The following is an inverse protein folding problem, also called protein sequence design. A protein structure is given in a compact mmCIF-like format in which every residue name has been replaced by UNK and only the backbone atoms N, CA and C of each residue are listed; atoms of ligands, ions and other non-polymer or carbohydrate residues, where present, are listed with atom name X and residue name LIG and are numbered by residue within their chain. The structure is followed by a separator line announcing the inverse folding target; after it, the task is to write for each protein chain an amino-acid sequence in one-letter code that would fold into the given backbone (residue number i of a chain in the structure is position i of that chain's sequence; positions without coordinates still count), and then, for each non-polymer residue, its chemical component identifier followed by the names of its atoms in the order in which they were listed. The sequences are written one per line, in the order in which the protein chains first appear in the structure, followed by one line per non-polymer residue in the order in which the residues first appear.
data_IF_617814516378
#
_entry.id   IF_617814516378
#
_cell.length_a   1.000
_cell.length_b   1.000
_cell.length_c   1.000
_cell.angle_alpha   90.00
_cell.angle_beta   90.00
_cell.angle_gamma   90.00
#
_symmetry.space_group_name_H-M   'P 1'
#
loop_
_entity.id
_entity.type
_entity.pdbx_description
1 polymer ?
#
# COMPACT_ATOMS: atom_id res chain seq x y z
N UNK A 1 28.38 4.85 16.75
CA UNK A 1 29.09 4.73 18.04
C UNK A 1 30.13 5.95 17.79
N UNK A 2 30.34 6.81 16.68
CA UNK A 2 31.17 7.52 16.24
C UNK A 2 30.04 9.17 16.07
N UNK A 3 30.75 10.26 16.82
CA UNK A 3 29.68 11.47 16.05
C UNK A 3 30.74 11.83 14.58
N UNK A 4 29.69 11.94 14.07
CA UNK A 4 30.02 12.31 12.65
C UNK A 4 29.98 13.55 11.87
N UNK A 5 30.39 14.72 12.57
CA UNK A 5 30.20 16.33 11.64
C UNK A 5 31.17 15.90 10.44
N UNK A 6 30.45 17.06 9.66
CA UNK A 6 31.35 16.61 8.03
C UNK A 6 32.33 17.44 8.19
N UNK A 7 32.92 17.72 9.02
CA UNK A 7 34.58 18.68 9.23
C UNK A 7 35.11 18.31 10.85
N UNK A 8 35.51 17.28 11.04
CA UNK A 8 36.58 16.96 12.14
C UNK A 8 36.88 15.71 12.11
N UNK A 9 37.48 15.74 13.31
CA UNK A 9 37.91 14.35 14.23
C UNK A 9 36.94 13.25 14.36
N UNK A 10 36.66 12.03 14.03
CA UNK A 10 35.21 11.17 14.26
C UNK A 10 35.32 10.97 16.12
N UNK A 11 34.76 11.62 16.90
CA UNK A 11 35.52 11.01 18.45
C UNK A 11 34.14 10.27 18.82
N UNK A 12 34.32 9.10 19.56
CA UNK A 12 33.86 8.00 20.10
C UNK A 12 32.95 8.13 20.81
N UNK A 13 31.84 8.16 20.42
CA UNK A 13 30.15 8.38 21.85
C UNK A 13 29.50 7.76 22.56
N UNK A 14 30.52 6.11 22.31
CA UNK A 14 29.33 5.24 22.32
C UNK A 14 28.58 5.22 22.44
N UNK A 15 27.14 4.89 23.22
CA UNK A 15 25.53 4.70 23.20
C UNK A 15 25.16 6.10 23.21
N UNK A 16 25.44 7.06 23.70
CA UNK A 16 24.90 8.37 24.04
C UNK A 16 23.61 8.97 22.67
N UNK A 17 24.12 8.01 21.26
CA UNK A 17 23.71 8.62 20.19
C UNK A 17 22.01 8.10 20.26
N UNK A 18 22.20 6.65 20.61
CA UNK A 18 21.15 5.76 20.86
C UNK A 18 19.99 6.36 21.61
N UNK A 19 20.84 6.88 23.07
CA UNK A 19 20.18 7.16 24.36
C UNK A 19 19.51 8.46 23.90
N UNK A 20 20.16 9.39 23.30
CA UNK A 20 19.56 10.24 22.58
C UNK A 20 18.38 10.19 21.62
N UNK A 21 18.22 9.07 20.26
CA UNK A 21 17.03 8.65 20.06
C UNK A 21 16.20 8.61 20.89
N UNK A 22 16.25 7.63 21.70
CA UNK A 22 15.02 6.93 22.99
C UNK A 22 14.11 8.26 23.42
N UNK A 23 15.01 9.47 23.76
CA UNK A 23 14.47 10.50 24.73
C UNK A 23 13.96 11.48 24.12
N UNK A 24 13.83 11.27 22.56
CA UNK A 24 12.87 12.39 21.30
C UNK A 24 11.81 11.75 21.48
N UNK A 25 10.83 12.45 21.89
CA UNK A 25 9.54 12.28 21.42
C UNK A 25 8.78 11.82 19.72
N UNK A 26 9.63 12.79 19.17
CA UNK A 26 9.37 12.77 17.64
C UNK A 26 9.61 11.89 16.94
N UNK A 27 10.68 10.40 17.62
CA UNK A 27 11.16 9.50 17.03
C UNK A 27 9.50 8.15 17.55
N UNK A 28 9.09 8.58 18.99
CA UNK A 28 7.73 7.41 18.83
C UNK A 28 6.51 8.06 18.25
N UNK A 29 6.56 9.05 18.15
CA UNK A 29 5.13 9.85 17.28
C UNK A 29 5.33 9.17 15.56
N UNK A 30 6.91 9.80 15.08
CA UNK A 30 6.87 8.67 13.68
C UNK A 30 7.35 7.26 13.54
N UNK A 31 7.03 6.55 14.53
CA UNK A 31 6.88 5.39 14.89
C UNK A 31 5.31 5.04 14.61
N UNK A 32 4.69 5.37 15.47
CA UNK A 32 3.13 5.60 15.70
C UNK A 32 2.17 5.89 14.05
N UNK A 33 3.06 6.84 13.56
CA UNK A 33 2.82 6.99 11.95
C UNK A 33 2.82 6.40 11.36
N UNK A 34 3.89 5.63 11.03
CA UNK A 34 4.61 4.30 10.88
C UNK A 34 3.62 3.21 10.36
N UNK A 35 2.70 2.91 11.82
CA UNK A 35 1.89 2.02 11.58
C UNK A 35 1.23 1.92 11.10
N UNK A 36 0.35 3.21 10.49
CA UNK A 36 -0.82 3.35 9.89
C UNK A 36 -0.18 2.91 8.07
N UNK A 37 0.71 3.25 8.19
CA UNK A 37 1.01 3.13 6.51
C UNK A 37 1.65 1.41 6.44
N UNK A 38 1.96 0.95 7.48
CA UNK A 38 2.12 -0.50 7.81
C UNK A 38 0.72 -1.50 7.77
N UNK A 39 -0.07 -0.90 8.70
CA UNK A 39 -1.85 -1.65 8.14
C UNK A 39 -1.94 -1.27 7.26
N UNK A 40 -1.82 -0.28 6.16
CA UNK A 40 -2.24 -0.02 4.96
C UNK A 40 -1.31 -0.90 3.92
N UNK A 41 -0.48 -0.95 4.26
CA UNK A 41 0.36 -2.41 3.43
C UNK A 41 0.11 -3.49 3.72
N UNK A 42 -0.68 -4.22 4.45
CA UNK A 42 -1.14 -5.21 5.14
C UNK A 42 -2.25 -5.41 4.63
N UNK A 43 -3.45 -4.48 4.52
CA UNK A 43 -4.33 -4.43 3.64
C UNK A 43 -4.09 -4.47 2.20
N UNK A 44 -3.64 -4.02 1.90
CA UNK A 44 -3.07 -3.93 0.29
C UNK A 44 -2.13 -4.77 -0.65
N UNK A 45 -1.41 -5.79 0.67
CA UNK A 45 -0.76 -7.08 0.04
C UNK A 45 -1.96 -8.23 -0.04
N UNK A 46 -3.37 -8.22 1.00
CA UNK A 46 -4.13 -8.88 1.42
C UNK A 46 -5.39 -8.94 0.03
N UNK A 47 -5.45 -7.64 -0.17
CA UNK A 47 -6.13 -7.43 -1.87
C UNK A 47 -5.65 -7.80 -3.05
N UNK A 48 -4.24 -7.76 -2.97
CA UNK A 48 -3.54 -7.61 -4.23
C UNK A 48 -3.40 -9.14 -4.29
N UNK A 49 -2.91 -9.86 -3.00
CA UNK A 49 -2.95 -11.42 -3.43
C UNK A 49 -4.24 -12.27 -3.38
N UNK A 50 -5.55 -11.90 -2.77
CA UNK A 50 -6.90 -11.89 -3.32
C UNK A 50 -7.22 -12.38 -4.98
N UNK A 51 -6.53 -10.87 -5.50
CA UNK A 51 -7.41 -10.87 -6.90
C UNK A 51 -5.96 -11.30 -7.70
N UNK A 52 -4.42 -11.52 -7.36
CA UNK A 52 -3.73 -12.52 -8.01
C UNK A 52 -4.14 -13.94 -8.07
N UNK A 53 -4.48 -14.57 -7.27
CA UNK A 53 -4.94 -15.74 -7.28
C UNK A 53 -6.57 -15.94 -7.75
N UNK A 54 -7.54 -15.31 -7.61
CA UNK A 54 -8.50 -15.16 -9.12
C UNK A 54 -8.22 -15.12 -10.10
N UNK A 55 -7.09 -13.93 -10.71
CA UNK A 55 -6.68 -13.64 -12.26
C UNK A 55 -5.70 -14.71 -12.68
N UNK A 56 -5.19 -15.19 -11.73
CA UNK A 56 -4.37 -16.41 -12.20
C UNK A 56 -4.59 -17.85 -12.69
N UNK A 57 -6.19 -17.80 -13.11
CA UNK A 57 -6.79 -18.78 -13.73
C UNK A 57 -7.65 -18.23 -14.56
N UNK A 58 -7.75 -18.50 -16.36
CA UNK A 58 -8.03 -18.21 -16.89
C UNK A 58 -9.47 -17.23 -17.10
N UNK A 59 -9.67 -16.26 -16.76
CA UNK A 59 -10.73 -15.40 -16.88
C UNK A 59 -11.04 -14.54 -18.12
N UNK A 60 -12.12 -14.70 -18.71
CA UNK A 60 -12.35 -13.84 -20.14
C UNK A 60 -12.09 -12.34 -19.17
N UNK A 61 -11.46 -11.56 -20.64
CA UNK A 61 -10.70 -10.29 -20.57
C UNK A 61 -9.10 -10.12 -19.08
N UNK A 62 -9.11 -11.22 -18.58
CA UNK A 62 -7.93 -11.34 -17.28
C UNK A 62 -6.87 -10.31 -17.66
N UNK A 63 -6.63 -10.07 -18.86
CA UNK A 63 -5.09 -9.03 -19.40
C UNK A 63 -5.64 -7.93 -19.65
N UNK A 64 -6.50 -7.90 -19.84
CA UNK A 64 -7.19 -6.29 -19.80
C UNK A 64 -7.04 -5.47 -18.84
N UNK A 65 -7.75 -6.75 -17.11
CA UNK A 65 -8.27 -5.88 -15.91
C UNK A 65 -6.63 -6.29 -15.49
N UNK A 66 -5.66 -7.05 -15.78
CA UNK A 66 -4.38 -6.74 -15.16
C UNK A 66 -3.65 -6.06 -15.33
N UNK A 67 -3.44 -4.84 -17.12
CA UNK A 67 -3.41 -4.04 -17.56
C UNK A 67 -3.88 -2.66 -16.52
N UNK A 68 -5.11 -2.94 -16.91
CA UNK A 68 -5.51 -1.42 -16.15
C UNK A 68 -5.33 -1.11 -14.13
N UNK A 69 -5.44 -2.41 -14.07
CA UNK A 69 -4.71 -2.03 -12.19
C UNK A 69 -3.67 -2.12 -12.39
N UNK A 70 -2.72 -2.37 -13.09
CA UNK A 70 -1.27 -2.28 -12.85
C UNK A 70 -0.74 -0.23 -13.20
N UNK A 71 -1.88 0.28 -14.08
CA UNK A 71 -1.26 1.43 -14.98
C UNK A 71 -1.23 2.46 -13.88
N UNK A 72 -1.98 2.78 -12.94
CA UNK A 72 -1.42 3.91 -11.60
C UNK A 72 -0.40 3.37 -11.18
N UNK A 73 0.48 2.19 -11.27
CA UNK A 73 1.62 2.45 -10.93
C UNK A 73 2.99 2.94 -11.71
N UNK A 74 2.16 2.98 -13.28
CA UNK A 74 3.15 3.27 -14.15
C UNK A 74 2.93 5.04 -13.79
N UNK A 75 2.11 5.74 -13.48
CA UNK A 75 1.99 7.66 -13.33
C UNK A 75 3.19 7.65 -12.60
N UNK A 76 3.42 8.97 -13.23
CA UNK A 76 4.67 9.39 -12.29
C UNK A 76 4.61 10.39 -10.82
N UNK A 77 5.10 10.11 -9.77
CA UNK A 77 4.72 10.64 -8.21
C UNK A 77 4.45 11.46 -8.53
N UNK A 78 5.00 12.80 -8.85
CA UNK A 78 4.78 13.98 -9.05
C UNK A 78 3.09 14.27 -9.50
N UNK A 79 2.66 13.73 -10.92
CA UNK A 79 1.19 13.57 -11.37
C UNK A 79 0.77 12.90 -10.67
N UNK A 80 0.70 11.98 -9.85
CA UNK A 80 0.03 11.26 -8.70
C UNK A 80 -0.55 12.56 -7.61
N UNK A 81 0.67 13.19 -6.83
CA UNK A 81 0.53 13.92 -6.19
C UNK A 81 -0.52 14.88 -6.46
N UNK A 82 -0.59 15.80 -7.64
CA UNK A 82 -1.41 16.68 -8.09
C UNK A 82 -2.90 16.25 -8.21
N UNK A 83 -3.02 15.12 -8.92
CA UNK A 83 -4.40 14.13 -8.98
C UNK A 83 -4.82 13.85 -7.67
N UNK A 84 -4.75 13.50 -6.98
CA UNK A 84 -4.86 12.82 -5.48
C UNK A 84 -5.13 14.55 -4.19
N UNK A 85 -4.48 15.62 -4.71
CA UNK A 85 -4.66 16.91 -4.34
C UNK A 85 -5.60 17.29 -4.83
N UNK A 86 -5.67 17.45 -6.20
CA UNK A 86 -7.32 17.58 -6.39
C UNK A 86 -8.51 16.90 -5.40
N UNK A 87 -8.06 15.48 -5.74
CA UNK A 87 -9.17 15.10 -5.63
C UNK A 87 -9.70 14.78 -3.88
N UNK A 88 -8.65 15.15 -3.41
CA UNK A 88 -9.45 15.11 -1.79
C UNK A 88 -9.37 16.83 -1.63
N UNK A 89 -9.22 17.54 -2.17
CA UNK A 89 -9.92 19.16 -2.34
C UNK A 89 -11.20 19.22 -1.70
N UNK A 90 -11.40 19.99 -0.63
CA UNK A 90 -12.72 20.28 -0.22
C UNK A 90 -13.99 20.77 -1.16
N UNK A 91 -15.13 20.40 -1.66
CA UNK A 91 -15.72 20.54 -2.91
C UNK A 91 -15.55 20.12 -4.08
N UNK A 92 -14.40 19.10 -3.89
CA UNK A 92 -14.01 18.95 -5.60
C UNK A 92 -14.33 17.17 -5.26
N UNK A 93 -13.76 15.96 -6.26
CA UNK A 93 -14.30 15.07 -6.55
C UNK A 93 -14.33 13.76 -5.87
N UNK A 94 -13.61 14.06 -4.86
CA UNK A 94 -14.05 12.79 -3.05
C UNK A 94 -15.70 13.40 -3.00
N UNK A 95 -15.40 14.59 -2.26
CA UNK A 95 -16.62 15.45 -1.59
C UNK A 95 -17.84 15.12 -2.45
N UNK A 96 -18.25 15.04 -3.43
CA UNK A 96 -18.78 15.24 -4.46
C UNK A 96 -19.61 13.92 -4.37
N UNK A 97 -18.56 12.72 -4.80
CA UNK A 97 -18.93 11.14 -4.76
C UNK A 97 -20.16 10.94 -3.39
N UNK A 98 -19.15 11.61 -2.44
CA UNK A 98 -19.55 11.14 -0.97
C UNK A 98 -21.09 12.15 -0.54
N UNK A 99 -21.40 13.30 -1.52
CA UNK A 99 -22.69 14.23 -1.64
C UNK A 99 -23.31 13.34 -2.51
N UNK A 100 -23.17 12.45 -3.27
CA UNK A 100 -24.44 11.72 -4.15
C UNK A 100 -24.36 10.35 -3.26
N UNK A 101 -24.06 9.81 -2.57
CA UNK A 101 -24.00 8.74 -1.46
C UNK A 101 -24.76 9.48 -0.16
N UNK A 102 -25.56 10.46 0.00
CA UNK A 102 -25.88 11.62 0.92
C UNK A 102 -25.61 12.18 1.55
N UNK A 103 -24.18 12.43 2.26
CA UNK A 103 -23.58 12.77 2.81
C UNK A 103 -23.50 14.51 2.45
N UNK A 104 -23.91 15.08 3.72
CA UNK A 104 -23.45 16.87 3.65
C UNK A 104 -22.16 17.31 3.67
N UNK A 105 -22.07 18.24 2.76
CA UNK A 105 -20.53 18.70 2.63
C UNK A 105 -20.11 19.33 4.24
N UNK A 106 -21.06 19.97 4.72
CA UNK A 106 -20.34 20.57 5.90
C UNK A 106 -19.72 19.64 7.19
N UNK A 107 -20.53 18.61 7.17
CA UNK A 107 -19.89 17.12 7.64
C UNK A 107 -18.56 17.18 7.63
N UNK A 108 -18.83 16.54 6.28
CA UNK A 108 -16.99 16.30 6.07
C UNK A 108 -15.62 16.79 6.15
N UNK A 109 -14.79 15.99 6.72
CA UNK A 109 -13.45 16.79 7.12
C UNK A 109 -12.30 16.82 5.99
N UNK A 110 -11.03 18.01 6.33
CA UNK A 110 -10.90 18.21 5.21
C UNK A 110 -9.60 17.26 5.11
N UNK A 111 -9.85 16.37 4.22
CA UNK A 111 -9.11 15.14 3.84
C UNK A 111 -7.51 15.27 4.19
N UNK A 112 -6.90 16.44 3.68
CA UNK A 112 -5.25 16.74 3.61
C UNK A 112 -5.11 17.17 4.94
N UNK A 113 -5.96 18.31 5.35
CA UNK A 113 -5.69 19.19 6.49
C UNK A 113 -5.76 18.74 7.79
N UNK A 114 -6.49 17.81 8.09
CA UNK A 114 -6.71 17.53 9.25
C UNK A 114 -5.78 16.09 9.54
N UNK A 115 -5.03 16.88 10.63
CA UNK A 115 -3.76 15.69 11.32
C UNK A 115 -4.40 14.19 11.60
N UNK A 116 -5.70 14.30 12.20
CA UNK A 116 -6.33 12.82 11.98
C UNK A 116 -6.51 11.98 11.14
N UNK A 117 -6.95 12.45 9.79
CA UNK A 117 -7.24 12.06 9.01
C UNK A 117 -6.64 11.75 7.83
N UNK A 118 -5.76 12.97 7.23
CA UNK A 118 -5.07 12.89 6.33
C UNK A 118 -4.15 11.96 6.02
N UNK A 119 -3.28 11.32 6.77
CA UNK A 119 -2.30 9.77 7.12
C UNK A 119 -3.38 8.82 6.27
N UNK A 120 -4.85 8.63 6.51
CA UNK A 120 -5.47 7.57 5.93
C UNK A 120 -5.78 8.16 4.56
N UNK A 121 -5.84 9.66 4.11
CA UNK A 121 -5.68 9.84 2.80
C UNK A 121 -5.19 9.44 1.74
N UNK A 122 -3.48 9.70 2.39
CA UNK A 122 -2.43 9.25 1.88
C UNK A 122 -1.59 7.86 1.69
N UNK A 123 -2.69 7.37 3.03
CA UNK A 123 -2.26 5.26 3.05
C UNK A 123 -2.97 4.97 1.52
N UNK A 124 -4.33 5.69 1.55
CA UNK A 124 -5.36 5.71 0.37
C UNK A 124 -4.46 5.73 -0.62
N UNK A 125 -4.10 6.71 -1.10
CA UNK A 125 -3.70 6.78 -2.13
C UNK A 125 -2.27 6.18 -2.49
N UNK A 126 -1.38 5.48 -1.54
CA UNK A 126 -0.66 4.24 -1.58
C UNK A 126 -1.23 3.24 -2.12
N UNK A 127 -1.54 2.91 -1.33
CA UNK A 127 -2.26 1.71 -1.99
C UNK A 127 -3.02 1.23 -2.95
N UNK A 128 -4.24 2.31 -3.42
CA UNK A 128 -4.38 2.35 -4.88
C UNK A 128 -2.92 2.59 -6.25
N UNK A 129 -2.23 3.23 -5.75
CA UNK A 129 -1.03 3.24 -6.55
C UNK A 129 -0.33 1.94 -6.90
N UNK A 130 -0.11 1.29 -5.62
CA UNK A 130 1.13 0.37 -5.56
C UNK A 130 0.23 -1.20 -5.67
N UNK A 131 -1.15 -1.50 -5.10
CA UNK A 131 -1.87 -3.00 -4.91
C UNK A 131 -1.96 -2.89 -6.35
N UNK A 132 -2.19 -2.62 -7.92
CA UNK A 132 -1.80 -3.70 -8.94
C UNK A 132 -0.31 -3.87 -9.56
N UNK A 133 0.85 -2.97 -9.23
CA UNK A 133 1.85 -4.14 -9.04
C UNK A 133 2.39 -5.24 -8.40
N UNK A 134 1.93 -4.72 -7.22
CA UNK A 134 1.59 -6.08 -5.79
C UNK A 134 1.01 -7.05 -6.68
N UNK A 135 -0.46 -7.55 -7.16
CA UNK A 135 -0.94 -7.95 -7.86
C UNK A 135 -0.56 -9.00 -8.92
N UNK A 136 0.16 -8.02 -9.44
CA UNK A 136 1.41 -8.55 -11.40
C UNK A 136 2.50 -9.65 -10.02
N UNK A 137 2.89 -8.91 -9.15
CA UNK A 137 4.16 -9.69 -8.81
C UNK A 137 3.61 -10.92 -8.42
N UNK A 138 2.89 -10.84 -7.39
CA UNK A 138 2.06 -12.30 -6.95
C UNK A 138 1.52 -13.39 -7.73
N UNK A 139 0.75 -12.78 -9.25
CA UNK A 139 0.75 -13.49 -10.42
C UNK A 139 1.76 -14.32 -10.65
N UNK A 140 2.74 -13.38 -11.56
CA UNK A 140 4.05 -14.06 -11.44
C UNK A 140 4.22 -14.99 -10.71
N UNK A 141 4.20 -15.12 -9.05
CA UNK A 141 4.92 -16.00 -8.23
C UNK A 141 3.85 -17.28 -8.40
N UNK A 142 2.73 -16.91 -8.78
CA UNK A 142 1.59 -18.20 -8.85
C UNK A 142 1.75 -18.96 -9.81
N UNK A 143 2.09 -18.36 -10.80
CA UNK A 143 2.23 -18.74 -11.98
C UNK A 143 3.95 -19.75 -12.52
N UNK A 144 4.61 -19.21 -11.84
CA UNK A 144 6.01 -20.78 -11.89
C UNK A 144 6.39 -21.47 -10.62
N UNK A 145 5.09 -21.70 -10.52
CA UNK A 145 4.51 -22.95 -9.35
C UNK A 145 4.56 -23.90 -10.63
N UNK A 146 5.15 -25.08 -10.80
CA UNK A 146 5.16 -26.68 -11.65
C UNK A 146 3.28 -26.68 -11.46
N UNK A 147 3.24 -26.80 -13.01
CA UNK A 147 1.64 -27.27 -13.46
C UNK A 147 1.52 -28.99 -12.35
N UNK A 148 2.51 -29.83 -12.99
CA UNK A 148 2.45 -30.74 -12.47
C UNK A 148 2.25 -30.65 -10.78
N UNK A 149 2.58 -30.05 -9.92
CA UNK A 149 1.86 -29.99 -8.57
C UNK A 149 0.41 -29.81 -8.15
N UNK A 150 0.16 -29.14 -9.41
CA UNK A 150 -1.88 -28.51 -9.54
C UNK A 150 -2.18 -29.40 -9.86
N UNK A 151 -1.60 -30.73 -10.71
CA UNK A 151 -2.54 -31.76 -11.31
C UNK A 151 -2.30 -33.10 -9.94
N UNK A 152 -1.15 -33.13 -9.33
CA UNK A 152 -1.05 -34.12 -8.13
C UNK A 152 -2.31 -33.41 -7.05
N UNK A 153 -2.81 -32.43 -6.81
CA UNK A 153 -3.26 -31.81 -6.01
C UNK A 153 -4.90 -31.91 -6.13
N UNK A 154 -4.87 -32.15 -7.71
CA UNK A 154 -6.48 -32.17 -7.92
C UNK A 154 -6.84 -34.10 -8.04
N UNK A 155 -6.04 -34.17 -8.01
CA UNK A 155 -5.64 -36.02 -8.11
C UNK A 155 -6.16 -36.52 -6.37
N UNK A 156 -5.44 -35.95 -5.11
CA UNK A 156 -5.66 -35.70 -4.07
C UNK A 156 -7.16 -34.96 -3.53
N UNK A 157 -8.26 -34.80 -4.64
CA UNK A 157 -9.85 -33.91 -4.30
C UNK A 157 -9.31 -32.77 -3.49
N UNK A 158 -8.02 -31.91 -3.97
CA UNK A 158 -7.94 -30.92 -2.85
C UNK A 158 -8.85 -29.79 -3.95
N UNK A 159 -9.70 -28.93 -3.22
CA UNK A 159 -10.11 -27.50 -3.78
C UNK A 159 -9.35 -26.78 -3.83
N UNK A 160 -9.59 -25.62 -4.36
CA UNK A 160 -8.41 -24.61 -5.28
C UNK A 160 -7.99 -23.18 -3.81
N UNK A 161 -8.63 -23.67 -2.85
CA UNK A 161 -8.28 -22.84 -1.98
C UNK A 161 -6.48 -23.74 -1.05
N UNK A 162 -6.91 -24.92 -0.81
CA UNK A 162 -6.38 -25.91 -0.13
C UNK A 162 -4.67 -26.40 -1.55
N UNK A 163 -5.14 -26.31 -2.67
CA UNK A 163 -3.98 -25.78 -3.67
C UNK A 163 -3.36 -24.61 -3.45
N UNK A 164 -3.84 -23.36 -2.80
CA UNK A 164 -3.06 -22.60 -3.12
C UNK A 164 -2.19 -22.59 -1.22
N UNK A 165 -2.71 -23.28 -0.49
CA UNK A 165 -2.40 -23.22 0.89
C UNK A 165 -1.24 -24.03 0.94
N UNK A 166 -0.88 -24.93 0.06
CA UNK A 166 -0.08 -26.25 0.03
C UNK A 166 0.91 -25.98 -1.13
#
# INVERSE_FOLDING_TARGET
FYNMKYTGARKFVGWKNYMKVFQRSDCFGALKLSLYYMLGSVVQLAIALYLATMLSFKTRFGDLFKGFMFFPFLINGIAVGFIFKFFYTRGFVFDTVLQWCGFQLDNLPYWLKDQSINNFSLVGTSVWRYFGQNMVLFIGAIMSVDPELYEASMLDRENKWHQFLY
#
